data_IF_436426661812
#
_entry.id   IF_436426661812
#
_cell.length_a   1.000
_cell.length_b   1.000
_cell.length_c   1.000
_cell.angle_alpha   90.00
_cell.angle_beta   90.00
_cell.angle_gamma   90.00
#
_symmetry.space_group_name_H-M   'P 1'
#
loop_
_entity.id
_entity.type
_entity.pdbx_description
1 polymer ?
#
# COMPACT_ATOMS: atom_id res chain seq x y z
N UNK A 1 3.30 13.55 17.57
CA UNK A 1 3.81 15.35 17.42
C UNK A 1 4.76 15.69 17.08
N UNK A 2 6.22 15.07 17.11
CA UNK A 2 7.62 15.30 16.88
C UNK A 2 7.60 15.43 15.43
N UNK A 3 6.87 14.12 14.35
CA UNK A 3 6.99 14.16 12.75
C UNK A 3 6.48 15.29 11.90
N UNK A 4 5.08 15.45 13.25
CA UNK A 4 4.47 16.60 12.80
C UNK A 4 5.25 18.26 12.64
N UNK A 5 5.80 18.40 14.01
CA UNK A 5 6.16 19.31 14.01
C UNK A 5 7.75 19.90 13.36
N UNK A 6 8.24 18.71 12.79
CA UNK A 6 9.20 18.37 11.63
C UNK A 6 8.77 18.80 10.39
N UNK A 7 7.55 18.59 10.00
CA UNK A 7 6.46 19.10 8.34
C UNK A 7 6.03 19.67 8.59
N UNK A 8 5.83 20.23 9.84
CA UNK A 8 4.64 22.09 9.70
C UNK A 8 5.67 23.10 9.26
N UNK A 9 4.85 23.94 8.48
CA UNK A 9 3.41 24.24 8.84
C UNK A 9 2.15 22.90 7.65
N UNK A 10 1.51 21.91 7.39
CA UNK A 10 0.96 21.54 6.74
C UNK A 10 -0.78 21.68 6.29
N UNK A 11 -1.56 21.64 5.96
CA UNK A 11 -3.22 21.57 5.85
C UNK A 11 -3.34 20.24 6.00
N UNK A 12 -4.60 19.93 7.47
CA UNK A 12 -5.25 18.73 7.25
C UNK A 12 -6.15 18.80 6.77
N UNK A 13 -6.42 17.71 5.62
CA UNK A 13 -7.31 17.65 4.20
C UNK A 13 -8.47 16.87 4.64
N UNK A 14 -8.24 15.71 5.32
CA UNK A 14 -8.89 14.67 6.02
C UNK A 14 -8.58 13.81 6.94
N UNK A 15 -9.70 13.25 7.39
CA UNK A 15 -9.19 11.49 8.48
C UNK A 15 -10.08 10.92 8.07
N UNK A 16 -9.63 9.29 8.44
CA UNK A 16 -10.27 8.36 8.17
C UNK A 16 -11.35 7.97 6.66
N UNK A 17 -10.60 8.67 5.85
CA UNK A 17 -11.16 8.83 4.27
C UNK A 17 -11.22 7.99 3.71
N UNK A 18 -12.70 7.46 3.20
CA UNK A 18 -12.72 6.80 2.15
C UNK A 18 -12.52 6.82 0.91
N UNK A 19 -11.51 5.91 0.02
CA UNK A 19 -11.20 6.09 -0.94
C UNK A 19 -11.36 4.65 -1.59
N UNK A 20 -12.45 5.17 -3.29
CA UNK A 20 -12.87 4.01 -3.97
C UNK A 20 -12.41 4.64 -5.31
N UNK A 21 -11.95 3.34 -6.06
CA UNK A 21 -12.16 3.54 -7.46
C UNK A 21 -12.86 1.91 -8.12
N UNK A 22 -13.20 2.28 -9.22
CA UNK A 22 -13.76 0.91 -10.29
C UNK A 22 -12.86 0.66 -11.19
N UNK A 23 -12.28 -0.57 -11.53
CA UNK A 23 -11.39 -1.01 -11.99
C UNK A 23 -11.68 -2.28 -13.22
N UNK A 24 -11.45 -2.43 -13.76
CA UNK A 24 -12.57 -3.41 -14.97
C UNK A 24 -11.14 -4.02 -15.36
N UNK A 25 -11.40 -5.51 -15.27
CA UNK A 25 -10.45 -6.73 -15.95
C UNK A 25 -11.60 -7.59 -16.76
N UNK A 26 -10.63 -7.73 -17.36
CA UNK A 26 -10.94 -9.07 -18.86
C UNK A 26 -11.26 -10.30 -18.03
N UNK A 27 -12.12 -11.34 -17.92
CA UNK A 27 -12.41 -12.30 -17.71
C UNK A 27 -13.05 -13.40 -18.76
N UNK A 28 -12.99 -14.61 -18.49
CA UNK A 28 -13.82 -15.63 -19.84
C UNK A 28 -14.96 -15.37 -20.04
N UNK A 29 -15.59 -15.03 -18.99
CA UNK A 29 -17.45 -14.65 -19.35
C UNK A 29 -17.37 -13.13 -19.74
N UNK A 30 -16.34 -12.13 -19.90
CA UNK A 30 -16.75 -11.05 -20.44
C UNK A 30 -15.83 -9.91 -19.38
N UNK A 31 -16.24 -8.61 -19.48
CA UNK A 31 -15.50 -7.97 -18.94
C UNK A 31 -16.35 -8.02 -16.93
N UNK A 32 -15.39 -7.58 -15.91
CA UNK A 32 -15.16 -7.41 -14.55
C UNK A 32 -15.39 -6.02 -14.05
N UNK A 33 -16.22 -5.50 -14.00
CA UNK A 33 -16.16 -4.31 -12.66
C UNK A 33 -16.19 -4.24 -11.58
N UNK A 34 -14.44 -4.10 -10.73
CA UNK A 34 -14.47 -4.15 -9.10
C UNK A 34 -14.03 -3.59 -8.54
N UNK A 35 -14.82 -3.10 -7.35
CA UNK A 35 -14.60 -1.96 -6.40
C UNK A 35 -12.98 -2.48 -5.84
N UNK A 36 -12.22 -1.45 -5.31
CA UNK A 36 -10.77 -0.99 -5.19
C UNK A 36 -11.04 0.03 -4.10
N UNK A 37 -10.13 -0.13 -3.09
CA UNK A 37 -9.67 0.93 -2.41
C UNK A 37 -9.97 1.09 -0.98
N UNK A 38 -10.02 1.57 0.27
CA UNK A 38 -10.44 2.02 1.65
C UNK A 38 -10.27 3.10 1.93
N UNK A 39 -9.82 2.75 3.42
CA UNK A 39 -10.16 4.03 3.72
C UNK A 39 -8.44 4.65 4.77
N UNK A 40 -8.29 5.61 4.57
CA UNK A 40 -7.15 6.64 4.82
C UNK A 40 -7.32 7.37 6.12
N UNK A 41 -6.07 6.97 6.93
CA UNK A 41 -6.29 7.49 8.20
C UNK A 41 -6.11 8.72 8.39
N UNK A 42 -5.52 9.65 7.48
CA UNK A 42 -5.06 10.78 7.29
C UNK A 42 -4.48 11.52 6.25
N UNK A 43 -5.16 11.71 5.45
CA UNK A 43 -4.37 13.49 4.68
C UNK A 43 -4.11 14.59 5.09
N UNK A 44 -3.16 15.09 4.50
CA UNK A 44 -2.11 16.46 4.62
C UNK A 44 -1.71 16.94 3.50
N UNK A 45 -1.65 18.35 3.22
CA UNK A 45 -0.90 18.70 2.23
C UNK A 45 0.02 19.97 2.57
N UNK A 46 1.24 20.35 2.47
CA UNK A 46 2.07 21.01 2.01
C UNK A 46 2.25 21.26 0.92
N UNK A 47 2.31 22.81 0.32
CA UNK A 47 2.95 23.54 -1.42
C UNK A 47 1.68 22.67 -2.33
N UNK A 48 2.71 21.88 -2.58
CA UNK A 48 1.51 21.06 -3.80
C UNK A 48 2.04 19.72 -4.00
N UNK A 49 2.01 18.96 -2.67
CA UNK A 49 2.02 17.87 -1.96
C UNK A 49 0.86 17.40 -1.12
N UNK A 50 0.24 16.44 -1.76
CA UNK A 50 -0.62 15.88 -0.52
C UNK A 50 -0.42 14.64 -0.37
N UNK A 51 0.09 14.26 1.72
CA UNK A 51 0.86 13.11 1.75
C UNK A 51 -0.51 12.09 2.16
N UNK A 52 -0.64 11.22 2.04
CA UNK A 52 -1.37 10.41 2.67
C UNK A 52 -0.22 9.39 3.82
N UNK A 53 -0.77 9.21 5.26
CA UNK A 53 -0.06 9.14 6.74
C UNK A 53 -1.13 7.60 6.72
N UNK A 54 -0.62 6.95 6.68
CA UNK A 54 -1.11 5.41 7.39
C UNK A 54 -0.44 4.86 8.79
N UNK A 55 -1.21 4.89 9.84
CA UNK A 55 -0.74 4.98 11.53
C UNK A 55 -0.50 3.13 11.43
N UNK A 56 0.64 2.74 12.05
CA UNK A 56 0.98 1.51 12.41
C UNK A 56 1.46 1.35 13.92
N UNK A 57 0.84 0.55 14.83
CA UNK A 57 -0.01 0.16 15.41
C UNK A 57 1.79 -1.25 16.33
N UNK A 58 2.25 -1.53 15.07
CA UNK A 58 2.72 -2.86 15.03
C UNK A 58 3.48 -3.26 13.27
N UNK A 59 4.22 -3.98 13.42
CA UNK A 59 5.34 -4.54 12.47
C UNK A 59 6.85 -3.63 12.74
N UNK A 60 7.51 -3.75 11.93
CA UNK A 60 8.77 -2.79 11.13
C UNK A 60 8.67 -1.90 10.30
N UNK A 61 9.16 -1.12 9.79
CA UNK A 61 9.90 -0.61 8.33
C UNK A 61 10.59 -1.24 7.65
N UNK A 62 10.02 -1.12 6.34
CA UNK A 62 10.60 -2.03 5.49
C UNK A 62 10.88 -1.00 4.20
N UNK A 63 11.40 -1.58 3.32
CA UNK A 63 12.47 -0.79 2.12
C UNK A 63 12.53 -2.08 0.96
N UNK A 64 11.56 -1.95 0.43
CA UNK A 64 11.14 -2.65 -1.38
C UNK A 64 12.18 -2.24 -2.08
N UNK A 65 12.48 -3.48 -2.20
CA UNK A 65 13.36 -2.81 -3.77
C UNK A 65 13.56 -2.12 -4.98
N UNK A 66 12.02 -2.87 -5.63
CA UNK A 66 10.94 -2.53 -6.41
C UNK A 66 9.44 -2.51 -6.02
N UNK A 67 8.59 -2.24 -6.85
CA UNK A 67 7.27 -2.70 -7.34
C UNK A 67 7.18 -4.05 -6.87
N UNK A 68 7.69 -4.98 -8.23
CA UNK A 68 7.60 -6.26 -8.10
C UNK A 68 7.38 -6.82 -6.84
N UNK A 69 8.05 -6.46 -5.55
CA UNK A 69 8.03 -7.29 -4.25
C UNK A 69 6.57 -7.00 -3.61
N UNK A 70 5.89 -5.76 -4.04
CA UNK A 70 4.96 -6.14 -3.28
C UNK A 70 3.80 -6.46 -3.72
N UNK A 71 3.92 -7.22 -4.78
CA UNK A 71 3.05 -8.64 -5.36
C UNK A 71 3.31 -9.36 -5.35
N UNK A 72 5.14 -9.93 -5.10
CA UNK A 72 5.21 -11.60 -5.00
C UNK A 72 5.37 -11.77 -3.68
N UNK A 73 4.95 -13.52 -3.59
CA UNK A 73 4.47 -14.03 -2.46
C UNK A 73 5.66 -14.09 -1.71
N UNK A 74 5.59 -13.49 -0.28
CA UNK A 74 6.77 -13.72 0.63
C UNK A 74 6.26 -13.61 2.08
N UNK A 75 6.89 -14.33 3.01
CA UNK A 75 6.81 -13.94 3.75
C UNK A 75 6.91 -12.93 4.68
N UNK A 76 7.78 -12.14 4.39
CA UNK A 76 8.05 -10.61 4.97
C UNK A 76 7.52 -9.90 3.23
N UNK A 77 6.55 -10.17 2.91
CA UNK A 77 6.06 -9.37 1.64
C UNK A 77 5.95 -7.61 2.50
N UNK A 78 5.92 -6.29 2.29
CA UNK A 78 5.54 -5.34 2.68
C UNK A 78 4.12 -4.91 2.51
N UNK A 79 3.53 -5.69 2.80
CA UNK A 79 1.82 -5.30 2.98
C UNK A 79 1.40 -4.13 3.13
N UNK A 80 2.16 -3.12 4.04
CA UNK A 80 1.55 -2.18 4.85
C UNK A 80 1.72 -0.69 3.55
N UNK A 81 3.07 -1.20 3.04
CA UNK A 81 3.43 -0.45 1.98
C UNK A 81 2.48 -0.33 0.43
N UNK A 82 2.20 -1.60 0.45
CA UNK A 82 1.55 -2.08 -0.80
C UNK A 82 -0.28 -1.35 -0.72
N UNK A 83 -0.22 -1.33 0.76
CA UNK A 83 -2.05 -1.03 1.41
C UNK A 83 -1.91 0.65 0.68
N UNK A 84 -0.78 1.12 1.03
CA UNK A 84 -0.55 2.25 1.40
C UNK A 84 -0.61 3.17 -0.53
N UNK A 85 0.39 2.16 -1.13
CA UNK A 85 0.36 2.41 -2.48
C UNK A 85 -0.95 2.03 -3.29
N UNK A 86 -1.63 1.39 -2.98
CA UNK A 86 -3.00 1.24 -3.14
C UNK A 86 -3.73 2.48 -3.37
N UNK A 87 -4.03 3.48 -2.05
CA UNK A 87 -4.57 4.72 -2.01
C UNK A 87 -4.08 5.59 -2.52
N UNK A 88 -2.56 5.60 -3.19
CA UNK A 88 -1.68 6.57 -3.55
C UNK A 88 -2.04 6.41 -5.38
N UNK A 89 -2.27 5.24 -5.32
CA UNK A 89 -2.76 5.02 -6.96
C UNK A 89 -3.91 6.17 -7.51
N UNK A 90 -4.65 5.32 -6.44
CA UNK A 90 -5.86 5.82 -6.20
C UNK A 90 -6.54 7.76 -6.21
N UNK A 91 -5.63 8.26 -5.46
CA UNK A 91 -5.52 9.54 -5.45
C UNK A 91 -5.17 10.18 -6.86
N UNK A 92 -3.72 9.69 -6.69
CA UNK A 92 -3.15 9.97 -8.19
C UNK A 92 -4.02 10.67 -9.25
N UNK A 93 -5.26 9.97 -9.42
CA UNK A 93 -5.96 9.97 -10.76
C UNK A 93 -7.14 10.53 -10.23
N UNK A 94 -7.25 11.25 -8.97
CA UNK A 94 -8.30 12.26 -8.62
C UNK A 94 -8.25 13.51 -8.41
N UNK A 95 -7.03 13.47 -8.37
CA UNK A 95 -6.49 15.32 -7.87
C UNK A 95 -4.60 15.19 -8.68
N UNK A 96 -4.67 16.66 -8.89
CA UNK A 96 -3.52 16.88 -9.69
C UNK A 96 -2.17 17.51 -8.62
N UNK A 97 -2.50 17.21 -7.39
CA UNK A 97 -1.17 17.37 -6.50
C UNK A 97 -0.16 16.38 -6.49
N UNK A 98 1.12 16.44 -6.13
CA UNK A 98 1.98 15.35 -5.90
C UNK A 98 1.48 14.43 -4.69
N UNK A 99 1.38 12.99 -4.86
CA UNK A 99 0.92 12.27 -3.73
C UNK A 99 2.00 11.45 -2.88
N UNK A 100 2.66 11.80 -1.60
CA UNK A 100 3.19 10.86 -0.72
C UNK A 100 2.71 10.29 0.28
N UNK A 101 2.79 8.66 -0.62
CA UNK A 101 2.65 7.91 1.07
C UNK A 101 3.18 8.16 1.76
N UNK A 102 3.09 7.64 3.25
CA UNK A 102 3.87 7.73 4.48
C UNK A 102 3.22 6.38 5.36
N UNK A 103 3.94 5.90 5.71
CA UNK A 103 3.89 4.97 7.29
C UNK A 103 4.57 5.36 8.37
N UNK A 104 3.93 5.57 9.54
CA UNK A 104 4.00 6.22 10.60
C UNK A 104 3.84 5.18 11.56
N UNK A 105 5.19 4.26 11.98
CA UNK A 105 5.20 3.52 13.14
C UNK A 105 4.85 4.46 14.30
N UNK A 106 4.12 4.71 14.97
CA UNK A 106 3.58 5.06 16.42
C UNK A 106 5.07 4.53 17.58
N UNK A 107 5.39 3.71 17.80
CA UNK A 107 6.29 2.96 18.47
C UNK A 107 7.97 3.55 18.13
N UNK A 108 8.05 4.38 17.02
CA UNK A 108 9.27 4.69 16.15
C UNK A 108 8.91 6.00 16.20
N UNK A 109 7.90 6.76 16.55
CA UNK A 109 7.73 8.49 16.41
C UNK A 109 8.20 8.86 17.15
N UNK A 110 8.48 8.80 18.21
CA UNK A 110 9.85 9.96 19.59
C UNK A 110 11.61 9.61 18.73
N UNK A 111 11.75 8.57 17.72
CA UNK A 111 13.04 8.32 18.09
C UNK A 111 13.28 9.86 16.42
N UNK A 112 14.43 10.35 16.81
CA UNK A 112 15.24 11.49 15.94
C UNK A 112 15.38 10.86 14.62
N UNK A 113 15.51 9.92 14.51
CA UNK A 113 16.40 9.37 13.11
C UNK A 113 15.14 8.87 12.82
N UNK A 114 14.12 8.61 13.08
CA UNK A 114 12.85 8.53 12.44
C UNK A 114 12.17 8.91 10.97
N UNK A 115 11.53 8.68 10.14
CA UNK A 115 10.87 9.13 9.14
C UNK A 115 10.09 8.23 8.44
N UNK A 116 8.82 8.55 8.14
CA UNK A 116 7.42 7.76 7.94
C UNK A 116 7.78 7.80 6.58
N UNK A 117 8.67 8.97 5.49
CA UNK A 117 8.71 8.48 4.53
C UNK A 117 8.77 7.38 4.22
N UNK A 118 8.39 6.40 2.93
CA UNK A 118 8.55 5.21 2.17
C UNK A 118 9.68 5.24 1.32
N UNK A 119 10.11 4.29 1.41
CA UNK A 119 11.99 4.39 0.98
C UNK A 119 11.97 3.10 -0.07
N UNK A 120 12.25 3.60 -1.59
CA UNK A 120 12.64 2.32 -1.91
C UNK A 120 13.87 1.97 -2.62
N UNK A 121 14.47 0.61 -2.95
CA UNK A 121 15.69 0.14 -3.77
C UNK A 121 16.63 -0.82 -2.93
N UNK A 122 17.35 -1.22 -4.09
CA UNK A 122 17.98 -2.83 -3.65
C UNK A 122 18.77 -2.60 -2.43
N UNK A 123 19.36 -3.72 -1.97
CA UNK A 123 19.91 -3.53 -0.13
C UNK A 123 21.62 -3.20 -1.05
N UNK A 124 22.45 -2.07 -0.07
CA UNK A 124 23.55 -1.46 -0.38
C UNK A 124 23.77 -0.28 -1.31
N UNK A 125 22.13 -0.26 -1.46
CA UNK A 125 22.38 1.06 -2.69
C UNK A 125 21.28 2.31 -1.95
N UNK A 126 22.02 3.32 -2.76
CA UNK A 126 20.96 4.38 -2.21
C UNK A 126 19.60 3.99 -2.02
N UNK A 127 18.67 4.53 -1.06
CA UNK A 127 17.11 4.23 -1.53
C UNK A 127 17.11 5.84 -1.92
N UNK A 128 15.65 5.65 -2.44
CA UNK A 128 14.93 6.65 -3.24
C UNK A 128 13.73 7.00 -2.28
N UNK A 129 13.12 8.12 -1.67
CA UNK A 129 12.26 8.17 -1.26
C UNK A 129 11.24 8.27 -1.63
N UNK A 130 9.83 7.64 -1.62
CA UNK A 130 8.40 8.09 -2.59
C UNK A 130 8.29 9.27 -2.28
N UNK A 131 8.39 10.75 -2.58
CA UNK A 131 7.67 11.98 -2.42
C UNK A 131 6.66 12.32 -3.66
N UNK A 132 6.82 11.45 -4.80
CA UNK A 132 5.54 11.33 -5.55
C UNK A 132 5.42 10.25 -6.28
N UNK A 133 4.57 9.61 -5.98
CA UNK A 133 3.92 8.00 -6.41
C UNK A 133 3.70 8.43 -7.81
N UNK A 134 3.57 9.15 -8.78
CA UNK A 134 3.37 9.15 -10.06
C UNK A 134 4.17 8.39 -10.76
N UNK A 135 5.56 8.22 -10.47
CA UNK A 135 6.73 7.84 -11.14
C UNK A 135 6.63 6.27 -10.62
N UNK A 136 5.76 5.46 -10.20
CA UNK A 136 5.37 4.49 -9.56
C UNK A 136 4.14 3.74 -9.83
N UNK A 137 3.28 5.18 -10.49
CA UNK A 137 1.71 4.35 -10.70
C UNK A 137 1.63 3.59 -11.53
N UNK A 138 2.09 3.90 -12.54
CA UNK A 138 1.65 3.01 -13.81
C UNK A 138 2.43 1.57 -13.72
N UNK A 139 3.59 1.07 -13.08
CA UNK A 139 3.88 -0.08 -12.58
C UNK A 139 3.10 -0.63 -11.77
N UNK A 140 2.68 -0.35 -11.00
CA UNK A 140 2.26 -0.37 -9.81
C UNK A 140 0.61 -1.13 -10.36
N UNK A 141 0.10 0.05 -11.12
CA UNK A 141 -1.53 -0.54 -11.74
C UNK A 141 -1.61 -1.47 -12.55
N UNK A 142 -0.17 -1.81 -13.44
CA UNK A 142 -0.10 -2.96 -14.25
C UNK A 142 -0.44 -4.33 -13.95
N UNK A 143 0.65 -4.06 -12.49
CA UNK A 143 0.74 -5.51 -11.36
C UNK A 143 -0.58 -5.86 -10.87
N UNK A 144 -1.22 -4.38 -10.37
CA UNK A 144 -2.06 -4.78 -9.92
C UNK A 144 -3.35 -5.31 -10.53
N UNK A 145 -3.65 -4.70 -11.27
CA UNK A 145 -4.43 -5.69 -13.14
C UNK A 145 -4.21 -6.93 -13.01
N UNK A 146 -3.12 -7.36 -13.01
CA UNK A 146 -3.04 -8.31 -13.49
C UNK A 146 -3.04 -9.67 -12.26
N UNK A 147 -2.54 -9.02 -10.62
CA UNK A 147 -3.06 -10.12 -9.59
C UNK A 147 -4.59 -9.99 -9.84
N UNK A 148 -4.99 -9.33 -10.02
CA UNK A 148 -6.97 -9.05 -9.86
C UNK A 148 -7.28 -9.87 -11.35
N UNK A 149 -6.95 -9.80 -12.24
CA UNK A 149 -7.15 -10.90 -13.31
C UNK A 149 -6.55 -12.28 -12.82
N UNK A 150 -5.83 -12.57 -12.18
CA UNK A 150 -5.14 -14.11 -11.40
C UNK A 150 -6.10 -14.52 -10.73
N UNK A 151 -6.70 -13.51 -9.62
CA UNK A 151 -7.33 -13.98 -8.58
C UNK A 151 -9.26 -13.96 -9.62
N UNK A 152 -9.48 -13.31 -9.85
CA UNK A 152 -10.52 -13.83 -10.81
C UNK A 152 -10.55 -14.32 -12.12
N UNK A 153 -9.34 -15.31 -12.46
CA UNK A 153 -9.11 -16.04 -13.62
C UNK A 153 -9.63 -17.62 -13.01
N UNK A 154 -10.52 -18.08 -14.26
CA UNK A 154 -11.23 -19.28 -13.98
C UNK A 154 -10.44 -20.61 -14.19
N UNK A 155 -8.96 -20.16 -14.91
CA UNK A 155 -7.90 -21.44 -15.06
C UNK A 155 -7.35 -21.30 -13.47
N UNK A 156 -6.95 -20.96 -13.14
CA UNK A 156 -6.69 -20.62 -11.87
C UNK A 156 -7.80 -21.30 -10.98
N UNK A 157 -6.94 -22.57 -10.11
CA UNK A 157 -7.89 -23.69 -9.04
C UNK A 157 -6.85 -22.84 -7.66
N UNK A 158 -7.97 -22.10 -6.65
CA UNK A 158 -7.17 -22.09 -5.43
C UNK A 158 -7.12 -23.30 -4.69
N UNK A 159 -5.50 -23.20 -4.13
CA UNK A 159 -5.06 -24.11 -3.47
C UNK A 159 -5.34 -23.64 -1.72
N UNK A 160 -4.75 -24.26 -0.86
CA UNK A 160 -4.56 -24.42 0.47
C UNK A 160 -3.08 -23.97 0.69
N UNK A 161 -2.57 -22.66 1.79
CA UNK A 161 -1.91 -22.25 1.20
C UNK A 161 -0.59 -24.01 2.43
N UNK A 162 0.72 -23.29 1.93
CA UNK A 162 1.33 -24.77 2.54
C UNK A 162 2.25 -24.03 3.67
N UNK A 163 2.30 -22.69 3.70
CA UNK A 163 2.71 -22.05 5.39
C UNK A 163 1.74 -22.33 5.98
N UNK A 164 1.67 -23.36 7.28
CA UNK A 164 0.59 -23.29 7.99
C UNK A 164 0.95 -22.63 9.57
N UNK A 165 1.61 -21.64 9.08
CA UNK A 165 1.47 -20.82 10.33
C UNK A 165 0.89 -20.08 10.09
N UNK A 166 0.38 -19.40 8.93
CA UNK A 166 -0.70 -18.60 8.38
C UNK A 166 -2.18 -18.66 9.11
N UNK A 167 -1.94 -20.29 8.87
CA UNK A 167 -3.42 -20.88 9.26
C UNK A 167 -3.77 -20.92 10.92
N UNK A 168 -2.88 -20.20 11.62
CA UNK A 168 -2.74 -20.70 13.14
C UNK A 168 -3.80 -19.70 13.93
N UNK A 169 -4.25 -18.09 13.02
CA UNK A 169 -5.15 -17.09 13.54
C UNK A 169 -5.97 -16.73 12.50
N UNK A 170 -6.11 -18.24 11.56
CA UNK A 170 -7.21 -17.60 10.51
C UNK A 170 -7.95 -18.39 10.73
N UNK A 171 -9.30 -17.37 10.10
CA UNK A 171 -11.06 -17.49 11.02
C UNK A 171 -11.37 -19.23 9.90
N UNK A 172 -11.28 -19.19 8.83
CA UNK A 172 -11.25 -20.26 8.00
C UNK A 172 -10.55 -21.45 8.20
N UNK A 173 -9.73 -21.66 9.37
CA UNK A 173 -8.80 -22.83 9.83
C UNK A 173 -9.58 -24.13 9.61
N UNK A 174 -10.68 -23.85 10.10
CA UNK A 174 -11.46 -25.42 10.21
C UNK A 174 -12.00 -25.62 9.43
N UNK A 175 -12.35 -24.67 8.45
CA UNK A 175 -12.85 -25.01 7.10
C UNK A 175 -11.69 -25.99 6.21
N UNK A 176 -10.65 -25.11 6.53
CA UNK A 176 -9.46 -25.72 5.91
C UNK A 176 -9.22 -27.23 6.46
N UNK A 177 -9.21 -27.73 7.24
CA UNK A 177 -9.26 -28.94 8.10
C UNK A 177 -7.37 -28.42 8.56
N UNK A 178 -7.05 -27.28 9.10
CA UNK A 178 -5.70 -27.12 9.21
C UNK A 178 -5.62 -26.70 11.08
#
# INVERSE_FOLDING_TARGET
LRNDLQYAPFRMEGMEQDVREMMEIDTPQGKLALQIGGTIDRLDSKGDTLRIVDYKTGGTPKTPENIEQLFTPADNRPNYIFQTFLYAAILCRKQSLKVAPSLLYIHRAASESYSPVIEMGAPRQPKVPVNNFAFFEDEFRERLHGLLQEIFSQEETFSQTEDTRKCEYCDFRSLCKR
#
